data_IF_695295702872
#
_entry.id   IF_695295702872
#
_cell.length_a   1.000
_cell.length_b   1.000
_cell.length_c   1.000
_cell.angle_alpha   90.00
_cell.angle_beta   90.00
_cell.angle_gamma   90.00
#
_symmetry.space_group_name_H-M   'P 1'
#
loop_
_entity.id
_entity.type
_entity.pdbx_description
1 polymer ?
#
# COMPACT_ATOMS: atom_id res chain seq x y z
N UNK A 1 28.59 -31.95 -5.26
CA UNK A 1 29.03 -32.23 -3.58
C UNK A 1 29.58 -33.73 -3.26
N UNK A 2 30.50 -33.96 -3.22
CA UNK A 2 31.64 -35.41 -2.79
C UNK A 2 30.88 -36.07 -2.13
N UNK A 3 30.38 -37.81 -2.33
CA UNK A 3 29.67 -38.13 -1.28
C UNK A 3 30.46 -38.64 -0.25
N UNK A 4 31.96 -38.78 -0.61
CA UNK A 4 33.43 -38.88 0.83
C UNK A 4 32.73 -37.63 1.85
N UNK A 5 32.67 -36.12 1.01
CA UNK A 5 32.50 -35.16 2.03
C UNK A 5 31.25 -34.75 2.97
N UNK A 6 29.99 -35.78 2.61
CA UNK A 6 29.00 -35.79 3.02
C UNK A 6 28.79 -36.82 4.35
N UNK A 7 29.63 -37.43 4.08
CA UNK A 7 29.61 -39.10 5.15
C UNK A 7 30.74 -38.72 6.13
N UNK A 8 31.97 -37.86 5.85
CA UNK A 8 32.57 -37.26 6.85
C UNK A 8 32.05 -36.11 7.84
N UNK A 9 30.94 -35.53 7.04
CA UNK A 9 30.51 -34.38 8.18
C UNK A 9 29.52 -34.93 9.03
N UNK A 10 28.95 -35.87 8.40
CA UNK A 10 27.44 -36.73 9.58
C UNK A 10 28.20 -37.13 10.49
N UNK A 11 29.27 -38.35 10.24
CA UNK A 11 30.12 -38.55 11.32
C UNK A 11 31.02 -37.39 12.44
N UNK A 12 31.42 -36.47 11.78
CA UNK A 12 31.67 -35.25 13.19
C UNK A 12 30.48 -35.21 13.45
N UNK A 13 29.36 -34.53 13.11
CA UNK A 13 28.09 -34.75 13.62
C UNK A 13 27.37 -35.48 14.51
N UNK A 14 27.57 -36.63 14.81
CA UNK A 14 26.92 -37.86 15.35
C UNK A 14 28.40 -38.02 16.86
N UNK A 15 29.53 -37.82 16.37
CA UNK A 15 30.51 -37.63 17.56
C UNK A 15 30.73 -36.26 18.82
N UNK A 16 29.64 -35.32 17.97
CA UNK A 16 29.37 -34.07 18.76
C UNK A 16 28.43 -34.27 19.57
N UNK A 17 27.50 -34.75 18.68
CA UNK A 17 25.68 -35.37 19.25
C UNK A 17 26.56 -35.82 20.97
N UNK A 18 26.95 -37.22 20.77
CA UNK A 18 27.35 -37.80 22.06
C UNK A 18 28.04 -37.19 23.32
N UNK A 19 29.08 -36.28 22.24
CA UNK A 19 30.08 -35.62 23.50
C UNK A 19 29.00 -34.11 24.10
N UNK A 20 28.00 -33.77 23.60
CA UNK A 20 26.68 -32.97 24.05
C UNK A 20 25.76 -33.75 25.04
N UNK A 21 25.44 -35.27 25.03
CA UNK A 21 24.34 -35.91 25.61
C UNK A 21 25.39 -36.59 27.07
N UNK A 22 26.23 -36.82 27.31
CA UNK A 22 27.22 -36.76 27.87
C UNK A 22 27.69 -35.54 28.71
N UNK A 23 27.93 -34.28 28.13
CA UNK A 23 27.67 -33.12 28.76
C UNK A 23 26.36 -33.00 29.55
N UNK A 24 25.38 -33.28 28.82
CA UNK A 24 23.96 -33.06 29.56
C UNK A 24 23.68 -33.82 30.86
N UNK A 25 24.12 -35.05 30.78
CA UNK A 25 24.30 -36.20 31.66
C UNK A 25 25.13 -35.64 33.00
N UNK A 26 25.85 -34.80 32.34
CA UNK A 26 27.08 -34.55 33.94
C UNK A 26 26.26 -33.02 34.48
N UNK A 27 25.71 -32.20 33.69
CA UNK A 27 25.21 -30.99 34.07
C UNK A 27 23.64 -30.86 34.65
N UNK A 28 23.41 -32.34 34.42
CA UNK A 28 22.07 -32.85 35.02
C UNK A 28 22.36 -33.39 36.59
N UNK A 29 23.63 -33.68 37.01
CA UNK A 29 24.11 -34.45 38.04
C UNK A 29 24.22 -33.02 39.28
N UNK A 30 24.33 -31.67 38.52
CA UNK A 30 25.02 -30.82 39.10
C UNK A 30 23.92 -29.76 39.52
N UNK A 31 23.67 -29.90 41.07
CA UNK A 31 22.82 -29.16 41.97
C UNK A 31 22.61 -27.22 41.17
N UNK A 32 21.10 -26.58 41.02
CA UNK A 32 21.01 -25.59 40.15
C UNK A 32 21.63 -25.07 38.66
N UNK A 33 21.66 -25.92 37.71
CA UNK A 33 22.89 -25.67 36.48
C UNK A 33 21.70 -25.88 35.55
N UNK A 34 20.15 -25.42 35.60
CA UNK A 34 19.04 -25.53 34.94
C UNK A 34 19.19 -24.43 33.45
N UNK A 35 19.91 -23.22 33.47
CA UNK A 35 20.58 -22.91 32.56
C UNK A 35 21.54 -23.23 31.40
N UNK A 36 22.49 -24.13 32.45
CA UNK A 36 23.91 -24.66 31.42
C UNK A 36 22.78 -26.04 30.72
N UNK A 37 21.46 -26.80 31.33
CA UNK A 37 21.15 -27.71 30.76
C UNK A 37 19.83 -27.30 29.27
N UNK A 38 19.22 -26.31 29.70
CA UNK A 38 19.20 -25.72 28.69
C UNK A 38 19.67 -25.62 27.45
N UNK A 39 20.58 -25.06 27.49
CA UNK A 39 21.55 -24.15 26.63
C UNK A 39 22.10 -25.67 25.85
N UNK A 40 22.74 -26.88 26.57
CA UNK A 40 22.83 -28.03 25.77
C UNK A 40 21.79 -28.94 25.46
N UNK A 41 20.77 -28.46 26.01
CA UNK A 41 19.53 -29.23 25.16
C UNK A 41 18.97 -28.49 23.88
N UNK A 42 19.00 -27.05 23.56
CA UNK A 42 19.30 -26.59 22.56
C UNK A 42 19.84 -26.82 21.40
N UNK A 43 21.41 -27.40 21.77
CA UNK A 43 22.52 -27.64 20.84
C UNK A 43 22.27 -29.33 20.33
N UNK A 44 21.68 -29.96 20.89
CA UNK A 44 21.39 -31.34 20.89
C UNK A 44 20.38 -31.23 19.70
N UNK A 45 19.00 -30.79 20.16
CA UNK A 45 17.74 -30.79 19.43
C UNK A 45 18.10 -30.45 18.00
N UNK A 46 19.22 -29.08 17.91
CA UNK A 46 19.62 -28.05 16.76
C UNK A 46 20.37 -29.60 16.09
N UNK A 47 21.21 -29.92 16.43
CA UNK A 47 22.41 -31.49 15.96
C UNK A 47 21.04 -32.78 15.61
N UNK A 48 20.53 -32.78 16.16
CA UNK A 48 19.41 -34.02 16.07
C UNK A 48 18.53 -33.67 14.76
N UNK A 49 18.02 -32.24 14.53
CA UNK A 49 17.25 -32.06 13.29
C UNK A 49 18.35 -31.65 11.91
N UNK A 50 19.40 -31.28 12.32
CA UNK A 50 20.44 -30.81 11.25
C UNK A 50 20.83 -32.41 10.61
N UNK A 51 21.10 -33.28 11.68
CA UNK A 51 21.11 -34.71 11.04
C UNK A 51 20.13 -35.77 10.80
N UNK A 52 19.04 -34.82 10.29
CA UNK A 52 17.88 -35.35 10.15
C UNK A 52 17.75 -36.89 11.04
N UNK A 53 17.89 -36.77 12.52
CA UNK A 53 17.51 -37.77 13.46
C UNK A 53 16.31 -37.71 13.86
N UNK A 54 15.79 -36.43 13.58
CA UNK A 54 14.38 -36.09 14.15
C UNK A 54 13.28 -37.09 13.03
N UNK A 55 12.57 -37.47 13.44
CA UNK A 55 11.34 -37.62 12.42
C UNK A 55 10.22 -36.42 12.41
N UNK A 56 9.39 -36.48 11.28
CA UNK A 56 8.99 -35.12 10.60
C UNK A 56 7.84 -34.43 11.56
N UNK A 57 7.10 -35.30 12.99
CA UNK A 57 6.81 -34.73 13.84
C UNK A 57 7.48 -34.30 15.37
N UNK A 58 8.89 -34.84 15.57
CA UNK A 58 9.58 -33.83 15.99
C UNK A 58 10.61 -33.08 15.80
N UNK A 59 10.40 -32.69 14.44
CA UNK A 59 10.78 -31.36 13.38
C UNK A 59 10.16 -30.55 14.08
N UNK A 60 8.77 -31.08 13.47
CA UNK A 60 7.85 -30.14 13.75
C UNK A 60 7.37 -29.65 15.14
N UNK A 61 7.33 -30.77 16.55
CA UNK A 61 7.55 -30.28 17.22
C UNK A 61 8.89 -29.05 18.03
N UNK A 62 9.04 -29.31 17.58
CA UNK A 62 10.84 -28.49 18.01
C UNK A 62 10.74 -27.24 17.38
N UNK A 63 10.27 -27.41 16.09
CA UNK A 63 9.96 -26.03 15.78
C UNK A 63 8.67 -24.71 16.23
N UNK A 64 7.75 -25.75 16.29
CA UNK A 64 6.44 -25.33 17.21
C UNK A 64 6.69 -24.48 18.87
N UNK A 65 7.84 -25.14 19.24
CA UNK A 65 8.77 -24.89 20.63
C UNK A 65 9.52 -23.50 20.47
N UNK A 66 10.55 -23.53 19.74
CA UNK A 66 10.83 -22.80 19.01
C UNK A 66 10.16 -21.44 18.91
N UNK A 67 9.40 -21.41 17.61
CA UNK A 67 8.14 -20.64 17.58
C UNK A 67 7.50 -19.75 18.54
N UNK A 68 7.30 -20.48 19.75
CA UNK A 68 6.33 -20.32 21.17
C UNK A 68 7.28 -19.11 21.60
N UNK A 69 8.76 -19.73 22.12
CA UNK A 69 9.48 -19.30 22.49
C UNK A 69 10.16 -17.94 22.48
N UNK A 70 10.22 -17.63 21.26
CA UNK A 70 10.52 -16.54 20.16
C UNK A 70 9.31 -15.22 20.49
N UNK A 71 8.30 -16.25 20.16
CA UNK A 71 7.15 -14.93 21.04
C UNK A 71 6.76 -14.71 21.82
N UNK A 72 7.00 -15.63 23.23
CA UNK A 72 7.26 -15.15 24.28
C UNK A 72 8.27 -13.78 24.50
N UNK A 73 9.72 -13.79 23.85
CA UNK A 73 10.11 -12.87 23.83
C UNK A 73 9.89 -11.29 23.18
N UNK A 74 9.05 -11.69 21.91
CA UNK A 74 8.52 -10.41 21.74
C UNK A 74 7.57 -9.62 22.62
N UNK A 75 6.43 -10.45 23.33
CA UNK A 75 5.63 -10.30 23.90
C UNK A 75 5.74 -9.90 25.87
N UNK A 76 6.83 -10.12 26.10
CA UNK A 76 7.41 -9.96 27.66
C UNK A 76 7.65 -8.37 27.75
N UNK A 77 7.59 -8.03 28.93
CA UNK A 77 7.96 -6.75 29.63
C UNK A 77 9.49 -5.76 29.31
N UNK A 78 10.08 -7.05 28.71
CA UNK A 78 11.38 -6.63 28.76
C UNK A 78 11.72 -7.03 27.00
N UNK A 79 11.48 -6.08 26.28
CA UNK A 79 11.22 -6.31 25.08
C UNK A 79 12.70 -6.19 24.18
N UNK A 80 13.68 -7.04 23.80
CA UNK A 80 14.38 -7.76 23.59
C UNK A 80 13.75 -8.28 21.70
N UNK A 81 13.63 -7.06 21.09
CA UNK A 81 13.66 -7.44 19.91
C UNK A 81 14.85 -7.90 18.99
N UNK A 82 16.28 -8.04 19.53
CA UNK A 82 17.18 -8.08 18.90
C UNK A 82 17.39 -9.85 18.81
N UNK A 83 16.96 -10.34 20.49
CA UNK A 83 16.86 -11.56 20.27
C UNK A 83 15.61 -12.52 19.38
N UNK A 84 14.73 -11.51 19.47
CA UNK A 84 13.53 -12.19 18.97
C UNK A 84 13.84 -12.15 17.12
N UNK A 85 14.84 -11.66 16.39
CA UNK A 85 15.19 -11.59 15.46
C UNK A 85 16.03 -12.80 15.36
N UNK A 86 17.15 -13.20 16.42
CA UNK A 86 17.96 -13.89 16.17
C UNK A 86 17.25 -15.39 16.39
N UNK A 87 16.26 -15.63 17.09
CA UNK A 87 15.28 -17.19 17.06
C UNK A 87 14.84 -17.03 15.93
N UNK A 88 13.95 -16.13 15.44
CA UNK A 88 13.40 -16.24 13.84
C UNK A 88 14.28 -16.35 12.95
N UNK A 89 15.50 -15.98 12.68
CA UNK A 89 16.22 -16.44 11.85
C UNK A 89 17.10 -17.90 11.95
N UNK A 90 17.03 -18.26 13.25
CA UNK A 90 17.49 -19.62 13.44
C UNK A 90 16.68 -20.46 13.28
N UNK A 91 15.09 -20.59 13.40
CA UNK A 91 14.53 -21.15 13.16
C UNK A 91 14.10 -21.14 11.28
N UNK A 92 14.41 -20.13 10.57
CA UNK A 92 14.78 -20.02 9.24
C UNK A 92 15.83 -20.62 8.69
N UNK A 93 17.21 -20.91 9.58
CA UNK A 93 17.75 -21.34 9.18
C UNK A 93 18.01 -23.34 9.17
N UNK A 94 16.72 -23.60 9.59
CA UNK A 94 16.47 -24.97 9.92
C UNK A 94 15.05 -25.44 9.09
N UNK A 95 14.17 -24.22 9.03
CA UNK A 95 12.87 -24.74 8.08
C UNK A 95 12.70 -23.22 7.45
N UNK A 96 13.51 -23.02 6.42
CA UNK A 96 13.97 -22.33 5.09
C UNK A 96 12.10 -21.77 4.34
N UNK A 97 11.30 -22.78 4.39
CA UNK A 97 10.13 -22.83 4.21
C UNK A 97 8.90 -22.06 4.94
N UNK A 98 9.54 -22.00 6.06
CA UNK A 98 8.31 -21.86 7.28
C UNK A 98 7.55 -20.39 7.00
N UNK A 99 6.22 -20.90 6.53
CA UNK A 99 5.54 -19.25 6.16
C UNK A 99 5.16 -18.41 7.15
N UNK A 100 5.46 -18.71 8.64
CA UNK A 100 4.68 -17.87 10.24
C UNK A 100 6.03 -17.56 10.49
N UNK A 101 7.15 -18.03 10.14
CA UNK A 101 8.73 -17.36 10.78
C UNK A 101 9.05 -16.62 9.77
N UNK A 102 8.75 -16.58 8.63
CA UNK A 102 9.75 -16.02 7.36
C UNK A 102 8.36 -13.92 7.86
N UNK A 103 7.08 -14.14 7.49
CA UNK A 103 6.30 -13.62 8.45
C UNK A 103 6.61 -12.87 9.57
N UNK A 104 6.92 -13.29 10.35
CA UNK A 104 7.50 -12.83 11.86
C UNK A 104 8.53 -11.67 11.93
N UNK A 105 9.55 -12.54 11.00
CA UNK A 105 11.10 -12.34 11.14
C UNK A 105 10.62 -10.74 9.92
N UNK A 106 9.90 -10.98 8.64
CA UNK A 106 9.59 -9.76 8.21
C UNK A 106 9.45 -8.39 8.79
N UNK A 107 8.32 -8.95 9.54
CA UNK A 107 7.67 -7.93 10.47
C UNK A 107 9.16 -7.42 11.37
N UNK A 108 9.89 -8.10 11.97
CA UNK A 108 10.91 -7.52 12.85
C UNK A 108 11.43 -6.36 11.86
N UNK A 109 12.17 -7.11 10.60
CA UNK A 109 13.05 -6.21 9.81
C UNK A 109 11.96 -4.32 8.94
N UNK A 110 10.84 -4.44 9.29
CA UNK A 110 10.04 -3.85 9.00
C UNK A 110 10.27 -2.94 10.02
N UNK A 111 9.87 -3.18 11.36
CA UNK A 111 9.94 -2.13 12.54
C UNK A 111 10.90 -1.35 12.46
N UNK A 112 12.56 -2.49 12.12
CA UNK A 112 13.83 -1.89 11.99
C UNK A 112 14.31 -0.87 10.82
N UNK A 113 13.08 -0.66 9.99
CA UNK A 113 13.27 0.22 8.76
C UNK A 113 14.02 -0.52 7.43
N UNK A 114 14.55 -2.21 8.00
CA UNK A 114 15.54 -2.92 7.08
C UNK A 114 14.29 -3.00 5.87
N UNK A 115 13.75 -2.41 5.06
CA UNK A 115 12.60 -2.46 4.16
C UNK A 115 12.68 -3.60 3.16
N UNK A 116 14.18 -3.45 2.43
CA UNK A 116 14.20 -4.63 1.42
C UNK A 116 14.51 -5.81 1.78
N UNK A 117 14.53 -6.69 3.24
CA UNK A 117 14.58 -7.51 3.57
C UNK A 117 13.58 -8.09 4.37
N UNK A 118 12.72 -7.05 4.81
CA UNK A 118 10.79 -7.10 5.13
C UNK A 118 10.60 -7.61 3.70
N UNK A 119 10.67 -6.77 2.59
CA UNK A 119 9.66 -7.51 1.79
C UNK A 119 10.53 -8.62 1.03
N UNK A 120 11.50 -9.37 1.35
CA UNK A 120 12.24 -10.53 0.86
C UNK A 120 11.02 -11.53 1.35
N UNK A 121 11.43 -11.23 3.04
CA UNK A 121 10.43 -12.52 3.97
C UNK A 121 9.27 -12.88 3.73
N UNK A 122 8.44 -11.02 3.58
CA UNK A 122 6.64 -11.35 3.25
C UNK A 122 6.57 -12.07 1.96
N UNK A 123 7.07 -12.08 1.16
CA UNK A 123 7.48 -12.49 -0.44
C UNK A 123 7.39 -13.99 -0.19
N UNK A 124 8.51 -14.08 0.61
CA UNK A 124 8.87 -15.89 0.64
C UNK A 124 7.61 -16.65 1.97
N UNK A 125 6.96 -15.62 2.71
CA UNK A 125 5.86 -16.35 3.67
C UNK A 125 4.51 -16.30 2.69
N UNK A 126 4.22 -15.97 1.60
CA UNK A 126 3.45 -16.11 0.86
C UNK A 126 3.86 -16.75 -0.25
N UNK A 127 4.71 -16.95 -0.73
CA UNK A 127 5.07 -17.84 -1.98
C UNK A 127 4.83 -19.70 -1.21
N UNK A 128 5.15 -19.71 0.22
CA UNK A 128 6.15 -21.34 0.86
C UNK A 128 4.55 -21.70 1.16
N UNK A 129 3.09 -21.09 0.77
CA UNK A 129 1.73 -20.81 1.13
C UNK A 129 1.06 -21.48 -0.46
N UNK A 130 1.96 -21.09 -1.80
CA UNK A 130 1.20 -21.37 -2.64
C UNK A 130 1.84 -22.70 -3.75
N UNK A 131 3.16 -23.31 -2.72
CA UNK A 131 3.74 -24.26 -3.44
C UNK A 131 2.91 -25.78 -3.20
N UNK A 132 2.35 -26.99 -4.30
CA UNK A 132 1.98 -27.63 -3.79
C UNK A 132 2.77 -29.10 -3.12
N UNK A 133 3.12 -28.69 -1.99
CA UNK A 133 4.10 -29.78 -0.99
C UNK A 133 3.09 -30.01 0.14
N UNK A 134 1.95 -31.08 0.27
CA UNK A 134 1.48 -31.74 0.97
C UNK A 134 0.89 -30.49 2.42
N UNK A 135 0.63 -31.18 3.21
CA UNK A 135 0.29 -30.29 4.65
C UNK A 135 1.34 -29.40 5.04
N UNK A 136 1.03 -27.86 4.41
CA UNK A 136 1.85 -26.68 4.86
C UNK A 136 1.89 -26.56 6.61
N UNK A 137 3.11 -26.71 7.51
CA UNK A 137 3.46 -26.72 8.78
C UNK A 137 3.34 -25.29 9.09
N UNK A 138 2.61 -24.65 9.69
CA UNK A 138 2.61 -23.18 10.19
C UNK A 138 1.95 -22.66 8.94
N UNK A 139 0.96 -22.40 8.67
CA UNK A 139 0.54 -21.51 7.74
C UNK A 139 -0.05 -20.00 8.26
N UNK A 140 -0.34 -19.07 7.06
CA UNK A 140 -0.67 -17.70 7.85
C UNK A 140 -1.99 -18.25 7.72
N UNK A 141 -2.68 -17.16 8.27
CA UNK A 141 -4.17 -16.86 8.43
C UNK A 141 -4.30 -15.61 7.08
N UNK A 142 -5.43 -15.58 6.89
CA UNK A 142 -6.29 -14.80 5.63
C UNK A 142 -5.48 -13.23 5.98
N UNK A 143 -5.79 -12.90 6.90
CA UNK A 143 -5.24 -11.61 7.36
C UNK A 143 -3.97 -11.33 7.57
N UNK A 144 -3.28 -12.17 7.71
CA UNK A 144 -1.60 -12.56 7.89
C UNK A 144 -0.96 -11.87 6.40
N UNK A 145 -1.37 -13.01 5.56
CA UNK A 145 -1.23 -12.71 3.82
C UNK A 145 -1.68 -11.11 3.67
N UNK A 146 -2.96 -10.70 3.68
CA UNK A 146 -3.15 -9.70 3.32
C UNK A 146 -2.22 -8.49 4.15
N UNK A 147 -2.15 -8.43 5.24
CA UNK A 147 -1.10 -7.55 5.92
C UNK A 147 0.26 -7.45 5.09
N UNK A 148 0.88 -8.79 4.80
CA UNK A 148 2.16 -9.24 4.28
C UNK A 148 1.94 -7.94 3.02
N UNK A 149 0.80 -8.52 2.33
CA UNK A 149 1.04 -7.96 0.85
C UNK A 149 0.85 -6.27 1.02
N UNK A 150 -0.08 -5.60 2.06
CA UNK A 150 -0.02 -4.40 2.41
C UNK A 150 1.61 -3.93 2.53
N UNK A 151 1.92 -4.69 3.85
CA UNK A 151 3.32 -4.27 3.98
C UNK A 151 4.53 -4.21 3.16
N UNK A 152 4.65 -4.84 1.88
CA UNK A 152 5.23 -5.31 0.82
C UNK A 152 4.99 -3.70 0.31
N UNK A 153 4.07 -3.33 -0.04
CA UNK A 153 3.53 -2.05 -0.85
C UNK A 153 3.97 -0.77 -0.07
N UNK A 154 3.91 -0.82 1.33
CA UNK A 154 4.21 0.03 2.62
C UNK A 154 6.28 0.29 2.09
N UNK A 155 6.50 -0.92 2.62
CA UNK A 155 8.26 -0.62 2.23
C UNK A 155 8.45 -0.13 0.96
N UNK A 156 8.15 -0.71 -0.14
CA UNK A 156 8.67 -0.32 -1.22
C UNK A 156 8.46 0.94 -2.00
N UNK A 157 7.01 1.32 -0.83
CA UNK A 157 7.16 2.88 -0.65
C UNK A 157 8.05 3.50 -0.12
N UNK A 158 8.57 3.31 1.44
CA UNK A 158 9.61 3.89 2.16
C UNK A 158 11.21 3.66 0.94
N UNK A 159 11.51 2.94 0.17
CA UNK A 159 12.37 2.95 -0.48
C UNK A 159 12.54 3.40 -2.06
N UNK A 160 11.17 3.95 -2.80
CA UNK A 160 10.87 5.06 -3.49
C UNK A 160 10.97 6.11 -2.93
N UNK A 161 11.04 6.46 -1.96
CA UNK A 161 11.43 7.93 -1.59
C UNK A 161 12.34 7.92 -0.93
N UNK A 162 13.36 7.43 -0.45
CA UNK A 162 14.60 7.41 -0.42
C UNK A 162 15.03 7.98 -1.00
N UNK A 163 15.08 6.59 -2.56
CA UNK A 163 15.50 7.15 -3.77
C UNK A 163 15.75 8.52 -4.32
N UNK A 164 14.44 9.06 -4.43
CA UNK A 164 13.84 10.18 -4.76
C UNK A 164 14.51 10.98 -4.04
N UNK A 165 14.71 11.01 -2.43
CA UNK A 165 15.42 11.92 -1.52
C UNK A 165 17.08 11.92 -1.89
N UNK A 166 17.12 11.00 -2.25
CA UNK A 166 19.04 10.74 -2.71
C UNK A 166 19.23 11.36 -3.82
N UNK A 167 18.26 11.46 -5.16
CA UNK A 167 18.38 11.82 -6.24
C UNK A 167 18.34 13.29 -6.49
N UNK A 168 17.69 14.06 -5.69
CA UNK A 168 16.72 15.42 -5.15
C UNK A 168 18.35 16.34 -4.58
N UNK A 169 19.53 15.08 -4.05
CA UNK A 169 20.74 15.71 -4.02
C UNK A 169 21.89 15.60 -4.43
N UNK A 170 21.40 15.34 -5.90
CA UNK A 170 22.42 14.89 -7.24
C UNK A 170 22.81 16.09 -7.74
N UNK A 171 23.65 17.00 -8.44
CA UNK A 171 24.14 17.68 -8.79
C UNK A 171 23.67 17.54 -10.64
N UNK A 172 22.58 18.24 -10.79
CA UNK A 172 21.86 18.40 -12.22
C UNK A 172 22.92 17.80 -13.60
N UNK A 173 24.16 18.02 -13.45
CA UNK A 173 24.85 17.33 -14.66
C UNK A 173 25.05 16.03 -14.32
N UNK A 174 25.03 15.40 -13.48
CA UNK A 174 25.02 14.00 -13.24
C UNK A 174 23.99 13.78 -13.88
N UNK A 175 22.97 13.96 -13.90
CA UNK A 175 21.45 12.90 -14.14
C UNK A 175 21.04 13.08 -15.57
N UNK A 176 22.23 14.11 -16.80
CA UNK A 176 22.09 13.55 -18.17
C UNK A 176 22.98 12.28 -18.50
N UNK A 177 23.45 11.78 -17.87
CA UNK A 177 24.79 10.67 -18.30
C UNK A 177 23.81 9.15 -18.47
N UNK A 178 23.39 8.64 -19.37
CA UNK A 178 23.05 7.50 -19.69
C UNK A 178 23.92 6.77 -19.61
N UNK A 179 24.12 5.83 -18.97
CA UNK A 179 25.38 4.91 -18.63
C UNK A 179 24.78 3.53 -19.31
N UNK A 180 23.78 2.80 -18.79
CA UNK A 180 22.56 1.82 -19.05
C UNK A 180 21.37 2.02 -19.03
N UNK A 181 20.49 2.12 -19.59
CA UNK A 181 18.83 1.80 -19.93
C UNK A 181 17.99 3.64 -19.86
N UNK A 182 17.14 3.78 -19.43
CA UNK A 182 16.97 5.12 -19.08
C UNK A 182 17.33 5.94 -17.84
N UNK A 183 17.36 7.38 -18.74
CA UNK A 183 18.24 8.55 -17.78
C UNK A 183 17.54 8.66 -16.13
N UNK A 184 18.42 9.38 -15.41
CA UNK A 184 18.00 9.38 -14.23
C UNK A 184 16.60 9.82 -14.14
N UNK A 185 16.75 11.12 -15.12
CA UNK A 185 15.48 12.28 -14.92
C UNK A 185 14.44 11.72 -15.54
N UNK A 186 14.54 10.61 -16.30
CA UNK A 186 13.39 10.14 -17.20
C UNK A 186 13.02 8.78 -16.03
N UNK A 187 13.47 8.91 -14.98
CA UNK A 187 13.37 7.74 -14.04
C UNK A 187 12.79 8.19 -12.80
N UNK A 188 13.29 9.61 -12.77
CA UNK A 188 12.59 10.50 -11.56
C UNK A 188 11.51 10.85 -11.90
N UNK A 189 11.05 11.24 -13.17
CA UNK A 189 9.91 12.06 -13.74
C UNK A 189 8.88 10.45 -13.36
N UNK A 190 8.96 9.37 -13.72
CA UNK A 190 7.98 8.20 -13.93
C UNK A 190 7.63 7.61 -12.02
N UNK A 191 9.09 7.77 -11.43
CA UNK A 191 8.73 7.76 -9.89
C UNK A 191 7.70 8.57 -9.45
N UNK A 192 7.98 10.38 -9.65
CA UNK A 192 7.52 11.11 -9.04
C UNK A 192 5.79 10.70 -9.53
N UNK A 193 6.03 10.75 -10.76
CA UNK A 193 4.42 10.31 -11.35
C UNK A 193 3.58 9.00 -10.40
N UNK A 194 4.33 8.19 -10.64
CA UNK A 194 3.78 7.10 -9.61
C UNK A 194 3.51 7.25 -8.00
N UNK A 195 4.24 7.71 -7.39
CA UNK A 195 4.11 8.28 -6.23
C UNK A 195 3.40 9.47 -6.09
N UNK A 196 3.02 10.02 -6.87
CA UNK A 196 1.89 10.98 -7.48
C UNK A 196 0.86 10.69 -8.02
N UNK A 197 0.24 9.47 -8.22
CA UNK A 197 -0.51 8.76 -8.42
C UNK A 197 -1.68 9.21 -7.20
N UNK A 198 -2.34 9.97 -7.42
CA UNK A 198 -3.47 10.68 -6.57
C UNK A 198 -4.73 10.42 -6.29
N UNK A 199 -5.59 9.87 -5.49
CA UNK A 199 -6.64 9.42 -5.04
C UNK A 199 -8.07 9.95 -6.10
N UNK A 200 -7.69 11.33 -6.54
CA UNK A 200 -8.52 12.13 -7.34
C UNK A 200 -7.83 12.75 -7.83
N UNK A 201 -8.75 12.99 -9.46
CA UNK A 201 -8.05 13.81 -10.63
C UNK A 201 -9.07 15.28 -10.02
N UNK A 202 -8.38 16.14 -10.44
CA UNK A 202 -9.24 17.50 -10.48
C UNK A 202 -8.94 18.52 -11.92
N UNK A 203 -10.32 19.05 -12.57
CA UNK A 203 -10.77 19.59 -13.65
C UNK A 203 -10.29 20.74 -13.30
N UNK A 204 -9.76 21.60 -13.76
CA UNK A 204 -9.74 23.54 -13.70
C UNK A 204 -9.55 24.53 -14.49
N UNK A 205 -10.02 25.48 -14.99
CA UNK A 205 -10.26 26.16 -16.07
C UNK A 205 -8.27 26.48 -16.60
N UNK A 206 -7.43 25.92 -16.12
CA UNK A 206 -6.09 25.82 -16.57
C UNK A 206 -5.66 24.57 -16.80
N UNK A 207 -6.78 22.79 -16.64
CA UNK A 207 -5.77 22.03 -16.74
C UNK A 207 -6.70 21.17 -15.90
N UNK A 208 -5.72 19.74 -16.19
CA UNK A 208 -6.27 18.53 -15.38
C UNK A 208 -5.19 18.30 -14.49
N UNK A 209 -5.30 17.97 -13.29
CA UNK A 209 -4.26 16.93 -12.61
C UNK A 209 -4.84 16.18 -11.55
N UNK A 210 -3.98 15.07 -11.33
CA UNK A 210 -3.73 14.86 -10.05
C UNK A 210 -3.89 15.37 -8.12
N UNK A 211 -4.71 15.08 -7.82
CA UNK A 211 -4.35 15.87 -6.00
C UNK A 211 -5.28 14.55 -5.00
N UNK A 212 -4.37 14.42 -3.80
CA UNK A 212 -4.55 13.81 -2.78
C UNK A 212 -5.58 14.16 -1.74
N UNK A 213 -5.93 13.30 -1.79
CA UNK A 213 -6.57 13.46 0.02
C UNK A 213 -6.66 14.86 0.74
N UNK A 214 -5.66 14.84 1.20
CA UNK A 214 -4.63 16.24 2.37
C UNK A 214 -5.44 17.41 1.05
N UNK A 215 -4.91 16.98 -0.26
CA UNK A 215 -4.94 18.42 -1.09
C UNK A 215 -6.45 18.60 -1.24
N UNK A 216 -7.42 17.62 -1.49
CA UNK A 216 -8.56 18.30 -1.25
C UNK A 216 -9.46 18.60 -0.44
N UNK A 217 -9.19 18.10 0.61
CA UNK A 217 -9.80 18.76 2.03
C UNK A 217 -9.43 19.86 2.14
N UNK A 218 -7.95 20.37 2.09
CA UNK A 218 -7.46 21.88 2.29
C UNK A 218 -8.12 22.56 0.75
N UNK A 219 -8.85 21.85 -0.63
CA UNK A 219 -9.11 22.71 -1.37
C UNK A 219 -11.20 22.99 -0.90
N UNK A 220 -11.52 22.38 -0.26
CA UNK A 220 -12.94 22.67 0.49
C UNK A 220 -12.73 23.51 1.28
N UNK A 221 -11.61 23.60 2.79
CA UNK A 221 -11.50 24.27 3.43
C UNK A 221 -10.90 25.55 3.23
N UNK A 222 -10.28 26.13 2.36
CA UNK A 222 -10.03 27.24 1.62
C UNK A 222 -10.76 27.63 -0.06
N UNK A 223 -11.79 27.27 -0.31
CA UNK A 223 -12.59 28.12 -1.26
C UNK A 223 -12.80 29.77 -0.91
N UNK A 224 -12.35 30.00 -1.90
CA UNK A 224 -12.47 31.71 -1.64
C UNK A 224 -13.70 32.13 -2.65
N UNK A 225 -13.98 33.08 -2.15
CA UNK A 225 -15.35 33.98 -2.95
C UNK A 225 -16.36 34.01 -3.95
N UNK A 226 -16.03 33.44 -5.23
CA UNK A 226 -16.85 32.78 -5.89
C UNK A 226 -16.69 31.76 -6.90
N UNK A 227 -15.66 30.87 -6.29
CA UNK A 227 -15.13 29.84 -6.59
C UNK A 227 -16.24 28.57 -6.54
N UNK A 228 -16.11 27.85 -7.62
CA UNK A 228 -17.21 26.75 -7.28
C UNK A 228 -16.71 25.44 -7.07
N UNK A 229 -16.82 25.01 -6.74
CA UNK A 229 -16.33 22.79 -6.59
C UNK A 229 -17.63 22.01 -6.99
N UNK A 230 -17.54 21.32 -7.91
CA UNK A 230 -18.14 20.66 -8.33
C UNK A 230 -17.45 19.00 -8.18
N UNK A 231 -17.88 18.00 -6.75
CA UNK A 231 -17.22 17.43 -6.76
C UNK A 231 -18.13 15.92 -6.93
N UNK A 232 -17.33 14.81 -6.88
CA UNK A 232 -18.11 13.47 -7.72
C UNK A 232 -17.26 12.41 -6.52
N UNK A 233 -16.46 12.77 -5.09
CA UNK A 233 -15.79 12.37 -4.79
C UNK A 233 -16.52 11.17 -3.61
N UNK A 234 -17.55 12.19 -3.07
CA UNK A 234 -18.89 11.83 -2.52
C UNK A 234 -19.67 10.92 -2.46
N UNK A 235 -20.71 10.22 -2.20
CA UNK A 235 -21.29 9.20 -2.20
C UNK A 235 -22.64 10.03 -2.94
N UNK A 236 -22.62 11.45 -2.85
CA UNK A 236 -23.51 12.05 -4.25
C UNK A 236 -22.90 13.51 -4.62
N UNK A 237 -22.54 13.27 -5.71
CA UNK A 237 -22.16 14.81 -6.25
C UNK A 237 -22.82 16.20 -5.39
N UNK A 238 -21.78 16.93 -5.27
CA UNK A 238 -22.12 18.42 -4.68
C UNK A 238 -21.73 19.24 -5.40
N UNK A 239 -22.33 20.62 -5.37
CA UNK A 239 -21.89 22.13 -5.29
C UNK A 239 -21.57 22.73 -4.03
N UNK A 240 -20.44 23.30 -4.07
CA UNK A 240 -20.13 24.33 -2.67
C UNK A 240 -19.56 25.95 -3.17
N UNK A 241 -20.21 27.07 -2.78
CA UNK A 241 -19.18 28.24 -2.76
C UNK A 241 -19.14 28.13 -1.30
N UNK A 242 -17.50 28.73 -1.43
CA UNK A 242 -16.97 29.24 -0.24
C UNK A 242 -17.01 28.33 1.08
N UNK A 243 -17.38 28.80 2.10
CA UNK A 243 -18.00 28.15 3.23
C UNK A 243 -19.21 27.97 3.95
N UNK A 244 -20.61 27.91 2.87
CA UNK A 244 -21.36 27.69 2.62
C UNK A 244 -21.61 26.22 1.64
N UNK A 245 -22.13 25.63 2.63
CA UNK A 245 -22.91 23.67 2.42
C UNK A 245 -23.42 24.04 0.83
N UNK A 246 -23.38 23.31 0.18
CA UNK A 246 -23.02 22.13 -0.11
C UNK A 246 -24.72 21.12 -0.50
N UNK A 247 -25.43 21.72 -1.40
CA UNK A 247 -26.97 20.72 -2.03
C UNK A 247 -26.18 19.73 -2.86
N UNK A 248 -26.48 18.69 -2.45
CA UNK A 248 -26.57 17.57 -3.32
C UNK A 248 -27.00 17.33 -4.59
N UNK A 249 -26.33 17.38 -5.81
CA UNK A 249 -27.37 17.82 -6.85
C UNK A 249 -27.23 16.24 -7.55
N UNK A 250 -28.67 15.69 -8.22
CA UNK A 250 -28.93 14.86 -8.46
C UNK A 250 -28.25 14.38 -10.09
N UNK A 251 -27.68 13.34 -10.07
CA UNK A 251 -26.80 12.65 -11.18
C UNK A 251 -26.95 13.46 -12.42
N UNK A 252 -27.78 13.14 -12.51
CA UNK A 252 -28.17 14.29 -14.28
C UNK A 252 -28.38 15.47 -14.01
N UNK A 253 -28.23 16.34 -13.25
CA UNK A 253 -27.87 17.49 -12.75
C UNK A 253 -26.35 18.33 -12.63
N UNK A 254 -25.91 17.26 -12.07
CA UNK A 254 -24.17 17.22 -12.34
C UNK A 254 -23.54 17.19 -13.51
N UNK A 255 -24.36 16.10 -13.81
CA UNK A 255 -23.54 15.81 -15.33
C UNK A 255 -23.79 17.12 -16.04
N UNK A 256 -24.83 17.38 -16.35
CA UNK A 256 -25.01 18.57 -17.14
C UNK A 256 -24.32 20.00 -16.40
N UNK A 257 -23.76 20.05 -15.29
CA UNK A 257 -23.16 21.53 -15.04
C UNK A 257 -21.37 20.66 -15.43
N UNK A 258 -21.41 19.53 -15.21
CA UNK A 258 -19.75 18.91 -15.33
C UNK A 258 -19.63 19.50 -16.87
N UNK A 259 -20.59 19.27 -17.62
CA UNK A 259 -20.45 19.69 -19.34
C UNK A 259 -20.48 20.97 -20.07
N UNK A 260 -21.34 21.78 -19.29
CA UNK A 260 -21.31 23.39 -19.03
C UNK A 260 -19.90 24.29 -18.84
N UNK A 261 -19.15 23.15 -17.49
CA UNK A 261 -18.20 23.53 -17.15
C UNK A 261 -16.94 23.57 -18.33
N UNK A 262 -16.92 22.18 -18.52
CA UNK A 262 -15.65 21.84 -19.53
C UNK A 262 -16.07 22.86 -21.09
N UNK A 263 -17.13 22.98 -21.09
CA UNK A 263 -17.52 23.60 -22.44
C UNK A 263 -17.24 25.20 -22.30
N UNK A 264 -17.17 25.90 -21.15
CA UNK A 264 -16.99 26.81 -20.80
C UNK A 264 -15.15 27.33 -20.68
N UNK A 265 -14.45 26.06 -20.76
CA UNK A 265 -12.99 26.19 -20.25
C UNK A 265 -12.71 26.61 -22.36
N UNK A 266 -13.52 26.55 -23.17
CA UNK A 266 -13.65 26.73 -24.66
C UNK A 266 -14.36 27.86 -25.37
N UNK A 267 -14.54 28.69 -24.18
CA UNK A 267 -15.50 29.66 -24.21
C UNK A 267 -16.72 29.57 -25.25
N UNK A 268 -17.46 27.97 -25.01
CA UNK A 268 -18.27 27.38 -26.01
C UNK A 268 -19.50 26.98 -25.03
N UNK A 269 -21.13 27.45 -25.94
CA UNK A 269 -22.10 27.10 -25.32
C UNK A 269 -22.18 25.93 -25.48
N UNK A 270 -22.95 24.84 -24.36
CA UNK A 270 -23.61 24.00 -24.44
C UNK A 270 -24.87 23.45 -25.20
N UNK A 271 -24.82 22.95 -26.50
CA UNK A 271 -26.06 22.65 -27.14
C UNK A 271 -26.83 21.33 -26.59
N UNK A 272 -27.99 21.15 -27.19
CA UNK A 272 -29.34 20.08 -27.27
C UNK A 272 -28.24 19.00 -27.74
N UNK A 273 -27.07 18.98 -28.72
CA UNK A 273 -26.89 18.10 -29.59
C UNK A 273 -25.31 17.53 -29.02
N UNK A 274 -25.27 18.54 -28.29
CA UNK A 274 -23.70 18.08 -27.25
C UNK A 274 -23.52 16.90 -26.21
N UNK A 275 -25.38 17.23 -25.74
CA UNK A 275 -25.79 15.96 -24.99
C UNK A 275 -25.64 14.85 -25.79
N UNK A 276 -25.25 13.65 -25.22
CA UNK A 276 -25.12 12.22 -26.10
C UNK A 276 -26.48 11.50 -25.34
N UNK A 277 -27.76 12.15 -25.34
CA UNK A 277 -28.51 11.51 -24.80
C UNK A 277 -29.74 11.16 -25.69
N UNK A 278 -30.03 10.30 -26.09
CA UNK A 278 -30.64 9.49 -27.15
C UNK A 278 -32.39 10.26 -27.10
N UNK A 279 -32.83 10.77 -27.49
CA UNK A 279 -34.32 11.67 -27.46
C UNK A 279 -34.23 12.75 -26.73
N UNK A 280 -33.53 13.46 -26.20
CA UNK A 280 -33.92 14.43 -25.09
C UNK A 280 -34.35 15.74 -26.03
N UNK A 281 -35.39 16.22 -25.10
CA UNK A 281 -36.32 17.42 -26.13
C UNK A 281 -35.79 18.47 -25.16
N UNK A 282 -35.95 19.78 -26.22
CA UNK A 282 -35.58 20.57 -26.10
C UNK A 282 -36.02 21.31 -24.65
N UNK A 283 -37.47 21.03 -24.25
CA UNK A 283 -38.29 21.37 -22.48
C UNK A 283 -37.18 20.70 -21.98
N UNK A 284 -37.42 19.90 -22.20
CA UNK A 284 -36.39 18.75 -21.20
C UNK A 284 -34.90 19.36 -20.90
N UNK A 285 -34.18 20.01 -21.50
CA UNK A 285 -32.72 20.03 -21.10
C UNK A 285 -33.22 21.77 -20.46
N UNK A 286 -34.44 22.84 -21.28
CA UNK A 286 -34.46 23.63 -20.46
C UNK A 286 -34.97 23.53 -19.47
N UNK A 287 -35.67 22.79 -18.91
CA UNK A 287 -36.32 22.67 -17.36
C UNK A 287 -35.08 21.73 -16.61
N UNK A 288 -34.02 21.11 -16.90
CA UNK A 288 -32.66 20.84 -16.71
C UNK A 288 -31.95 22.17 -16.17
N UNK A 289 -31.95 23.03 -17.23
CA UNK A 289 -31.16 24.33 -16.80
C UNK A 289 -31.68 24.71 -15.80
N UNK A 290 -33.06 25.02 -15.80
CA UNK A 290 -33.77 25.93 -14.65
C UNK A 290 -33.60 25.10 -13.49
N UNK A 291 -33.54 23.99 -12.97
CA UNK A 291 -33.66 23.41 -11.76
C UNK A 291 -32.02 23.49 -11.44
N UNK A 292 -30.96 23.36 -12.16
CA UNK A 292 -29.70 23.76 -12.01
C UNK A 292 -29.45 24.97 -11.83
N UNK A 293 -29.61 25.77 -12.37
CA UNK A 293 -29.65 27.84 -11.96
C UNK A 293 -30.76 27.71 -10.39
N UNK A 294 -31.55 27.14 -10.35
CA UNK A 294 -32.31 27.10 -8.85
C UNK A 294 -31.25 26.19 -7.56
N UNK A 295 -30.79 25.23 -7.95
CA UNK A 295 -29.81 24.36 -7.13
C UNK A 295 -28.29 25.34 -6.92
N UNK A 296 -28.19 25.79 -8.03
CA UNK A 296 -26.76 27.08 -7.62
C UNK A 296 -27.38 28.17 -6.84
N UNK A 297 -28.26 28.66 -7.17
CA UNK A 297 -29.06 29.76 -6.07
C UNK A 297 -28.84 29.22 -4.81
N UNK A 298 -30.03 28.05 -4.30
CA UNK A 298 -29.46 27.69 -2.97
C UNK A 298 -28.52 27.37 -2.72
N UNK A 299 -26.95 26.64 -3.26
CA UNK A 299 -25.89 26.60 -2.78
C UNK A 299 -25.18 28.13 -2.42
N UNK A 300 -26.03 29.11 -3.07
CA UNK A 300 -25.01 30.64 -2.55
C UNK A 300 -25.03 31.54 -3.78
N UNK A 301 -24.77 31.25 -4.83
CA UNK A 301 -24.91 31.73 -6.03
C UNK A 301 -26.26 32.88 -6.42
N UNK A 302 -26.18 34.13 -5.78
CA UNK A 302 -27.18 35.25 -6.28
C UNK A 302 -27.27 35.59 -7.47
N UNK A 303 -26.71 35.05 -8.35
CA UNK A 303 -26.57 35.45 -9.98
C UNK A 303 -26.97 34.01 -10.74
N UNK A 304 -27.84 34.03 -11.96
CA UNK A 304 -28.25 33.41 -13.01
C UNK A 304 -26.76 32.64 -13.62
N UNK A 305 -25.98 32.41 -13.15
CA UNK A 305 -24.51 31.83 -13.78
C UNK A 305 -24.81 30.90 -15.28
N UNK A 306 -25.98 30.34 -15.44
CA UNK A 306 -25.98 29.80 -16.78
C UNK A 306 -27.66 30.85 -17.51
N UNK A 307 -27.02 30.82 -18.68
CA UNK A 307 -27.52 31.94 -19.55
C UNK A 307 -28.22 31.19 -21.40
N UNK A 308 -29.39 31.04 -21.36
CA UNK A 308 -29.60 30.78 -22.76
C UNK A 308 -29.64 31.69 -23.68
N UNK A 309 -28.86 30.87 -25.06
CA UNK A 309 -28.67 32.03 -26.01
C UNK A 309 -29.46 32.34 -26.73
N UNK A 310 -29.56 33.49 -26.92
CA UNK A 310 -31.48 34.22 -27.96
C UNK A 310 -31.37 33.49 -29.34
N UNK A 311 -32.54 33.11 -29.82
CA UNK A 311 -33.03 32.40 -31.11
C UNK A 311 -32.05 30.82 -31.27
N UNK A 312 -31.14 30.22 -30.19
CA UNK A 312 -30.57 28.63 -30.54
C UNK A 312 -30.86 27.58 -29.20
N UNK A 313 -30.69 26.03 -29.43
CA UNK A 313 -30.83 25.34 -28.33
C UNK A 313 -29.70 25.01 -27.84
N UNK A 314 -29.28 26.25 -26.89
CA UNK A 314 -28.51 26.27 -26.14
C UNK A 314 -27.55 26.76 -25.05
N UNK A 315 -27.22 26.68 -24.28
CA UNK A 315 -26.65 27.49 -22.74
C UNK A 315 -25.24 27.79 -22.68
N UNK A 316 -25.21 28.59 -21.86
CA UNK A 316 -23.79 29.13 -21.73
C UNK A 316 -23.80 29.31 -20.11
N UNK A 317 -22.47 28.94 -19.65
CA UNK A 317 -22.72 29.28 -17.82
C UNK A 317 -21.57 30.60 -18.05
N UNK A 318 -21.37 31.57 -17.38
CA UNK A 318 -20.51 32.58 -17.16
C UNK A 318 -19.00 32.45 -16.95
N UNK A 319 -18.32 33.29 -17.51
CA UNK A 319 -16.87 32.87 -17.00
C UNK A 319 -17.02 32.60 -15.46
N UNK A 320 -16.06 31.55 -14.60
CA UNK A 320 -16.29 31.50 -13.52
C UNK A 320 -14.90 30.64 -12.91
N UNK A 321 -14.46 30.84 -11.77
CA UNK A 321 -13.05 29.95 -11.42
C UNK A 321 -13.54 29.02 -10.90
N UNK A 322 -13.47 27.11 -11.59
CA UNK A 322 -13.99 26.09 -10.91
C UNK A 322 -13.07 25.02 -10.65
N UNK A 323 -13.69 24.13 -9.74
CA UNK A 323 -12.85 22.64 -9.59
C UNK A 323 -13.77 21.54 -10.15
N UNK A 324 -13.64 20.54 -10.53
CA UNK A 324 -14.08 19.75 -10.96
C UNK A 324 -13.12 18.33 -10.14
N UNK A 325 -13.86 17.83 -9.58
CA UNK A 325 -12.81 16.90 -8.77
C UNK A 325 -13.87 15.45 -8.76
N UNK A 326 -12.96 14.51 -8.94
CA UNK A 326 -13.62 12.97 -9.19
C UNK A 326 -12.66 12.09 -8.49
N UNK A 327 -12.69 10.93 -8.50
CA UNK A 327 -11.68 9.69 -7.69
C UNK A 327 -11.45 9.41 -9.32
N UNK A 328 -10.30 8.73 -9.55
CA UNK A 328 -9.48 8.18 -10.45
C UNK A 328 -10.15 7.42 -11.29
N UNK A 329 -11.20 6.34 -10.42
CA UNK A 329 -11.64 5.10 -11.03
C UNK A 329 -13.48 6.04 -11.40
N UNK A 330 -13.55 7.25 -11.58
CA UNK A 330 -14.88 7.64 -11.84
C UNK A 330 -14.68 7.86 -13.53
N UNK A 331 -15.53 7.58 -14.17
CA UNK A 331 -15.16 8.29 -15.66
C UNK A 331 -15.87 9.30 -15.53
N UNK A 332 -14.80 10.73 -15.97
CA UNK A 332 -14.99 11.78 -16.18
C UNK A 332 -15.14 12.37 -17.42
#
# INVERSE_FOLDING_TARGET
>A
MNRQTRTRQIKKGLEQLEQLELQLTEEMKKENNEIRIGSVEKKINRLKYISDIFNEQEKTSYIKEMMSHAFHIKSDVYQDRNVAVTQYKSILELDRENPEASYRYAFLQYDKNNWLLAITHFQDAIQAQTYPRGNINFPLSEDQIIKAKLYIGYCAAQIAKEALNEANKLNKDSLALPVEGISIEKLLGNLKAELNKTEFMMITNNGERGISKVEYERLLDNLEGEQLILSFVEDRPFVQRGEDAGNPLTGTLSDLLKQLLIMSKKDLPLSLNDLDELGLKWNTYSQRVVRLNAALHESGYSRTLIKAIPGRERYKIEPLDFYIVAREDYSL
#
